data_IF_944456714248
#
_entry.id   IF_944456714248
#
_cell.length_a   1.000
_cell.length_b   1.000
_cell.length_c   1.000
_cell.angle_alpha   90.00
_cell.angle_beta   90.00
_cell.angle_gamma   90.00
#
_symmetry.space_group_name_H-M   'P 1'
#
loop_
_entity.id
_entity.type
_entity.pdbx_description
1 polymer ?
#
# COMPACT_ATOMS: atom_id res chain seq x y z
N UNK A 1 12.32 -3.20 -3.59
CA UNK A 1 11.20 -2.09 -3.22
C UNK A 1 10.62 -1.21 -4.36
N UNK A 2 9.48 -1.06 -4.86
CA UNK A 2 9.57 0.28 -5.84
C UNK A 2 8.41 0.86 -4.81
N UNK A 3 8.76 2.22 -4.93
CA UNK A 3 8.23 3.45 -4.62
C UNK A 3 6.80 3.62 -5.64
N UNK A 4 5.61 3.92 -5.75
CA UNK A 4 4.23 3.98 -6.41
C UNK A 4 3.85 5.67 -5.85
N UNK A 5 4.26 6.56 -6.57
CA UNK A 5 3.95 8.49 -6.59
C UNK A 5 2.50 8.39 -7.67
N UNK A 6 2.77 7.74 -8.50
CA UNK A 6 1.87 8.16 -9.83
C UNK A 6 0.80 6.86 -10.75
N UNK A 7 0.26 6.81 -11.11
CA UNK A 7 -0.44 6.22 -12.13
C UNK A 7 0.93 5.61 -13.15
N UNK A 8 1.57 6.21 -13.49
CA UNK A 8 2.80 6.28 -14.29
C UNK A 8 3.58 4.86 -14.05
N UNK A 9 3.65 4.86 -12.75
CA UNK A 9 4.31 3.76 -11.83
C UNK A 9 3.93 2.67 -11.31
N UNK A 10 2.85 2.73 -11.32
CA UNK A 10 2.01 1.64 -11.60
C UNK A 10 1.68 0.72 -12.91
N UNK A 11 1.81 1.73 -13.81
CA UNK A 11 1.84 1.51 -15.73
C UNK A 11 3.46 0.64 -15.85
N UNK A 12 4.56 1.01 -15.20
CA UNK A 12 5.88 0.72 -15.32
C UNK A 12 6.10 -0.18 -14.82
N UNK A 13 5.66 -0.72 -13.82
CA UNK A 13 6.00 -2.07 -13.06
C UNK A 13 4.61 -3.16 -13.89
N UNK A 14 3.67 -2.50 -13.83
CA UNK A 14 2.96 -3.42 -15.02
C UNK A 14 3.67 -3.84 -16.06
N UNK A 15 4.22 -3.06 -16.60
CA UNK A 15 4.31 -3.17 -18.35
C UNK A 15 5.68 -4.38 -18.09
N UNK A 16 7.05 -3.61 -17.07
CA UNK A 16 8.05 -4.71 -16.72
C UNK A 16 7.65 -5.94 -15.59
N UNK A 17 6.41 -6.63 -15.66
CA UNK A 17 5.86 -8.06 -15.18
C UNK A 17 6.40 -7.95 -13.78
N UNK A 18 6.55 -7.00 -12.81
CA UNK A 18 6.58 -6.79 -11.46
C UNK A 18 5.71 -7.36 -10.77
N UNK A 19 4.45 -6.42 -11.26
CA UNK A 19 2.86 -6.55 -10.34
C UNK A 19 2.34 -7.30 -11.34
N UNK A 20 1.25 -8.23 -11.06
CA UNK A 20 -0.08 -9.05 -11.21
C UNK A 20 -0.79 -7.85 -11.76
N UNK A 21 -1.66 -8.32 -12.96
CA UNK A 21 -2.69 -7.50 -13.56
C UNK A 21 -4.15 -6.96 -12.47
N UNK A 22 -3.75 -8.14 -11.54
CA UNK A 22 -4.64 -8.07 -10.14
C UNK A 22 -4.63 -6.76 -9.74
N UNK A 23 -2.89 -6.97 -8.85
CA UNK A 23 -2.25 -5.73 -7.90
C UNK A 23 -1.94 -4.02 -9.29
N UNK A 24 -2.12 -4.32 -10.75
CA UNK A 24 -1.90 -3.24 -11.40
C UNK A 24 -3.89 -2.29 -11.08
N UNK A 25 -4.85 -3.16 -11.07
CA UNK A 25 -6.18 -2.67 -11.40
C UNK A 25 -6.47 -2.28 -9.26
N UNK A 26 -5.84 -3.23 -8.21
CA UNK A 26 -6.28 -2.62 -7.20
C UNK A 26 -5.41 -1.36 -6.68
N UNK A 27 -4.10 -1.08 -7.21
CA UNK A 27 -3.45 0.16 -6.73
C UNK A 27 -3.90 1.49 -7.55
N UNK A 28 -4.59 1.31 -9.03
CA UNK A 28 -5.04 1.85 -9.66
C UNK A 28 -6.08 2.53 -9.04
N UNK A 29 -7.44 1.29 -8.87
CA UNK A 29 -8.46 1.54 -8.01
C UNK A 29 -8.03 2.46 -6.34
N UNK A 30 -7.43 2.17 -5.69
CA UNK A 30 -6.94 3.17 -4.74
C UNK A 30 -6.35 4.08 -5.12
N UNK A 31 -5.48 4.59 -5.91
CA UNK A 31 -5.02 6.14 -6.13
C UNK A 31 -6.00 6.68 -6.77
N UNK A 32 -7.11 6.31 -7.79
CA UNK A 32 -8.60 6.95 -7.70
C UNK A 32 -9.47 7.12 -6.48
N UNK A 33 -9.58 6.41 -5.79
CA UNK A 33 -10.15 6.90 -4.68
C UNK A 33 -9.07 7.68 -3.88
N UNK A 34 -7.77 7.75 -3.35
CA UNK A 34 -7.02 8.74 -2.73
C UNK A 34 -7.18 9.99 -2.84
N UNK A 35 -7.12 9.77 -4.54
CA UNK A 35 -7.25 11.30 -5.52
C UNK A 35 -8.49 11.68 -5.15
N UNK A 36 -10.18 11.39 -5.11
CA UNK A 36 -11.13 11.47 -4.81
C UNK A 36 -11.37 12.60 -3.15
N UNK A 37 -10.44 11.63 -2.27
CA UNK A 37 -10.73 12.17 -1.46
C UNK A 37 -9.32 13.56 -0.57
N UNK A 38 -8.33 13.16 -1.31
CA UNK A 38 -7.34 14.48 -1.40
C UNK A 38 -7.37 15.53 -2.05
N UNK A 39 -7.53 15.50 -3.49
CA UNK A 39 -7.72 15.81 -4.55
C UNK A 39 -8.89 16.14 -5.76
N UNK A 40 -9.78 16.48 -5.79
CA UNK A 40 -10.88 15.81 -6.30
C UNK A 40 -10.90 16.60 -7.66
N UNK A 41 -10.17 17.68 -7.76
CA UNK A 41 -10.28 18.49 -8.81
C UNK A 41 -8.91 18.00 -9.84
N UNK A 42 -7.92 17.49 -9.54
CA UNK A 42 -6.97 17.12 -9.73
C UNK A 42 -7.07 16.29 -10.93
N UNK A 43 -7.06 16.00 -11.98
CA UNK A 43 -7.01 14.93 -12.86
C UNK A 43 -5.97 13.61 -13.11
N UNK A 44 -6.55 12.45 -12.48
CA UNK A 44 -6.27 11.28 -12.29
C UNK A 44 -4.39 11.40 -12.60
N UNK A 45 -3.96 11.12 -13.67
CA UNK A 45 -3.25 11.77 -14.76
C UNK A 45 -2.14 12.50 -14.35
N UNK A 46 -2.24 13.35 -13.15
CA UNK A 46 -1.59 13.94 -12.92
C UNK A 46 -1.42 14.28 -11.17
N UNK A 47 -2.16 13.31 -10.55
CA UNK A 47 -2.16 13.11 -9.34
C UNK A 47 -1.50 12.32 -8.69
N UNK A 48 -0.77 12.79 -7.82
CA UNK A 48 0.91 12.35 -7.05
C UNK A 48 0.61 12.20 -5.43
N UNK A 49 1.10 11.17 -5.17
CA UNK A 49 1.26 11.02 -3.52
C UNK A 49 2.65 11.62 -3.02
N UNK A 50 3.60 12.11 -3.57
CA UNK A 50 4.73 12.81 -3.55
C UNK A 50 4.96 13.42 -2.01
N UNK A 51 3.26 14.17 -2.45
CA UNK A 51 2.93 14.94 -0.59
C UNK A 51 1.65 14.50 -0.04
N UNK A 52 1.93 13.31 -0.36
CA UNK A 52 0.61 12.71 0.75
C UNK A 52 1.27 11.39 1.18
N UNK A 53 2.07 11.22 0.93
CA UNK A 53 2.47 9.57 1.63
C UNK A 53 2.80 8.55 0.50
N UNK A 54 3.45 8.23 -0.14
CA UNK A 54 3.61 7.12 -1.44
C UNK A 54 3.29 5.68 -0.38
N UNK A 55 2.83 4.74 -1.82
CA UNK A 55 2.32 3.39 -1.46
C UNK A 55 4.26 2.83 -2.25
N UNK A 56 4.21 2.01 -1.58
CA UNK A 56 5.88 1.37 -1.44
C UNK A 56 5.16 -0.46 -1.24
N UNK A 57 6.02 -1.02 -2.23
CA UNK A 57 5.70 -2.12 -2.91
C UNK A 57 6.99 -3.19 -2.52
N UNK A 58 7.29 -4.02 -1.24
CA UNK A 58 8.36 -4.83 -0.66
C UNK A 58 8.22 -5.75 -1.20
N UNK A 59 9.18 -6.26 -2.29
CA UNK A 59 9.77 -7.52 -2.59
C UNK A 59 10.17 -8.46 -1.88
N UNK A 60 10.99 -7.88 -0.83
CA UNK A 60 11.55 -8.97 0.24
C UNK A 60 11.68 -7.88 1.56
N UNK A 61 11.52 -9.08 2.62
CA UNK A 61 11.40 -8.33 4.10
C UNK A 61 12.33 -8.16 4.51
N UNK A 62 13.76 -8.50 3.70
CA UNK A 62 15.47 -7.45 4.50
C UNK A 62 15.81 -6.48 3.18
N UNK A 63 14.65 -5.76 2.54
CA UNK A 63 14.73 -3.92 2.18
C UNK A 63 15.07 -3.60 3.01
N UNK A 64 15.83 -2.29 3.09
CA UNK A 64 16.36 -1.38 3.74
C UNK A 64 15.41 -0.01 3.67
N UNK A 65 14.88 -0.19 4.51
CA UNK A 65 13.75 1.20 4.47
C UNK A 65 14.33 2.86 4.84
N UNK A 66 15.54 2.94 5.32
CA UNK A 66 15.74 4.01 5.63
C UNK A 66 15.92 4.94 4.17
N UNK A 67 15.94 4.49 3.20
CA UNK A 67 15.83 5.20 2.07
C UNK A 67 14.31 6.04 2.40
N UNK A 68 13.14 5.45 3.02
CA UNK A 68 11.92 5.93 2.97
C UNK A 68 11.82 7.14 4.25
N UNK A 69 13.07 7.48 4.99
CA UNK A 69 13.17 8.05 6.49
C UNK A 69 12.43 6.98 7.51
N UNK A 70 12.12 5.63 6.93
CA UNK A 70 11.88 4.61 8.44
C UNK A 70 13.41 4.13 8.84
N UNK A 71 12.77 3.16 9.72
CA UNK A 71 13.59 2.34 10.58
C UNK A 71 13.94 1.45 9.67
N UNK A 72 15.42 0.88 9.73
CA UNK A 72 15.99 0.36 8.82
C UNK A 72 15.63 -0.84 8.38
N UNK A 73 14.70 -2.25 9.86
CA UNK A 73 14.82 -3.15 9.61
C UNK A 73 12.94 -3.08 9.90
N UNK A 74 11.84 -3.93 8.79
CA UNK A 74 10.69 -3.83 9.67
C UNK A 74 10.55 -4.16 10.44
N UNK A 75 10.91 -5.11 11.23
CA UNK A 75 10.73 -5.52 12.33
C UNK A 75 10.73 -4.38 13.73
N UNK A 76 11.81 -3.33 12.95
CA UNK A 76 11.69 -2.37 14.59
C UNK A 76 10.33 -1.40 14.37
N UNK A 77 10.14 -1.66 13.19
CA UNK A 77 8.46 -0.62 12.72
C UNK A 77 7.30 -0.66 13.52
N UNK A 78 7.00 0.06 14.20
CA UNK A 78 5.60 -0.05 14.55
C UNK A 78 4.53 0.69 13.81
N UNK A 79 3.68 0.25 13.04
CA UNK A 79 3.41 0.07 12.12
C UNK A 79 1.53 0.96 12.80
N UNK A 80 0.72 2.18 12.72
CA UNK A 80 -0.52 2.71 13.31
C UNK A 80 -1.57 1.66 13.23
N UNK A 81 -1.35 1.14 11.69
CA UNK A 81 -2.10 0.08 11.12
C UNK A 81 -2.14 -1.02 10.63
N UNK A 82 -2.26 -2.28 10.69
CA UNK A 82 -1.82 -3.43 9.93
C UNK A 82 -3.40 -4.13 9.23
N UNK A 83 -3.30 -4.10 7.81
CA UNK A 83 -4.34 -4.55 7.22
C UNK A 83 -4.01 -5.95 6.35
N UNK A 84 -4.87 -7.26 6.20
CA UNK A 84 -4.54 -8.09 5.47
C UNK A 84 -5.79 -8.21 4.46
N UNK A 85 -5.11 -7.86 3.09
CA UNK A 85 -5.67 -7.99 1.88
C UNK A 85 -5.55 -9.18 1.00
N UNK A 86 -6.31 -9.74 -0.01
CA UNK A 86 -6.41 -10.61 -1.06
C UNK A 86 -6.24 -9.88 -2.18
N UNK A 87 -5.28 -9.73 -3.12
CA UNK A 87 -5.45 -9.33 -4.34
C UNK A 87 -4.99 -10.02 -5.42
N UNK A 88 -6.40 -10.45 -6.05
CA UNK A 88 -5.78 -11.46 -7.01
C UNK A 88 -6.20 -12.99 -6.60
N UNK A 89 -5.01 -13.78 -6.40
CA UNK A 89 -4.29 -15.45 -6.06
C UNK A 89 -3.24 -14.87 -5.06
N UNK A 90 -2.99 -13.51 -4.33
CA UNK A 90 -1.84 -13.26 -3.18
C UNK A 90 -2.45 -12.63 -2.39
N UNK A 91 -1.86 -12.82 -0.99
CA UNK A 91 -2.27 -12.30 -0.26
C UNK A 91 -0.88 -11.13 0.66
N UNK A 92 -1.36 -9.75 0.68
CA UNK A 92 -0.92 -9.33 0.93
C UNK A 92 -0.79 -9.07 2.78
N UNK A 93 0.08 -8.31 3.39
CA UNK A 93 -0.01 -7.31 4.63
C UNK A 93 -0.19 -5.89 4.23
N UNK A 94 -0.50 -4.74 4.60
CA UNK A 94 -0.71 -3.31 4.30
C UNK A 94 -0.36 -2.84 5.79
N UNK A 95 0.91 -2.37 5.60
CA UNK A 95 0.92 -1.51 7.19
C UNK A 95 1.42 -0.25 6.89
N UNK A 96 0.17 0.73 7.70
CA UNK A 96 0.20 2.64 7.52
C UNK A 96 1.41 3.01 8.74
N UNK A 97 2.34 3.21 8.21
CA UNK A 97 3.60 4.12 8.34
C UNK A 97 3.25 5.86 8.94
N UNK A 98 3.58 5.87 9.91
CA UNK A 98 3.66 7.55 10.44
C UNK A 98 4.97 7.55 10.03
N UNK A 99 5.75 8.33 9.16
CA UNK A 99 6.95 8.75 8.89
C UNK A 99 7.04 10.05 10.15
N UNK A 100 8.39 10.47 10.06
CA UNK A 100 9.10 11.76 10.82
C UNK A 100 8.44 12.74 9.87
N UNK A 101 7.91 12.68 8.57
CA UNK A 101 7.43 13.53 7.46
C UNK A 101 5.75 13.94 7.43
N UNK A 102 5.22 13.70 8.82
CA UNK A 102 3.83 13.88 8.86
C UNK A 102 3.45 13.28 7.68
N UNK A 103 3.60 12.64 7.07
CA UNK A 103 2.53 11.32 5.96
C UNK A 103 3.05 10.41 6.13
N UNK A 104 1.29 9.08 5.87
CA UNK A 104 1.29 7.81 6.31
C UNK A 104 2.20 7.39 5.10
N UNK A 105 2.87 6.43 4.80
CA UNK A 105 3.16 5.47 4.41
C UNK A 105 2.17 4.37 4.42
N UNK A 106 2.34 3.56 3.07
CA UNK A 106 1.51 2.29 2.99
C UNK A 106 2.38 1.36 2.39
N UNK A 107 2.63 0.63 3.01
CA UNK A 107 3.76 -0.74 2.61
C UNK A 107 3.48 -1.86 2.28
N UNK A 108 3.35 -2.26 1.21
CA UNK A 108 2.56 -4.00 0.66
C UNK A 108 3.93 -4.48 1.19
N UNK A 109 3.00 -5.94 1.42
CA UNK A 109 4.11 -6.49 2.04
C UNK A 109 3.44 -8.53 1.47
N UNK A 110 4.25 -8.75 0.47
CA UNK A 110 3.73 -10.37 0.27
C UNK A 110 3.97 -11.23 1.39
N UNK A 111 2.79 -12.29 2.11
CA UNK A 111 2.70 -13.01 2.89
C UNK A 111 3.74 -13.92 3.41
N UNK A 112 4.08 -14.75 1.62
CA UNK A 112 5.25 -15.73 2.06
C UNK A 112 6.46 -15.49 1.76
N UNK A 113 6.65 -13.90 2.02
CA UNK A 113 7.71 -13.04 1.89
C UNK A 113 8.55 -12.93 3.32
N UNK A 114 7.76 -13.26 4.20
CA UNK A 114 8.00 -12.29 5.69
C UNK A 114 8.68 -13.59 6.65
N UNK A 115 10.01 -13.21 7.35
CA UNK A 115 9.99 -13.96 8.06
C UNK A 115 8.77 -14.55 9.08
N UNK A 116 9.02 -16.07 9.83
CA UNK A 116 7.94 -16.64 10.54
C UNK A 116 7.85 -15.67 11.84
N UNK A 117 8.99 -15.00 12.53
CA UNK A 117 8.59 -14.50 13.70
C UNK A 117 7.68 -13.26 13.23
N UNK A 118 7.75 -12.52 12.30
CA UNK A 118 7.11 -11.38 11.84
C UNK A 118 5.73 -11.72 11.14
N UNK A 119 5.84 -12.60 10.24
CA UNK A 119 4.39 -12.73 9.57
C UNK A 119 3.37 -13.12 11.31
N UNK A 120 4.03 -14.11 12.11
CA UNK A 120 2.93 -14.09 13.15
C UNK A 120 2.50 -12.88 13.59
N UNK A 121 3.17 -12.11 14.27
CA UNK A 121 2.58 -10.83 14.91
C UNK A 121 2.06 -10.21 14.03
N UNK A 122 2.08 -9.91 12.61
CA UNK A 122 1.19 -9.06 11.18
C UNK A 122 0.14 -10.18 11.53
N UNK A 123 -0.39 -11.49 11.73
CA UNK A 123 -1.46 -12.14 11.65
C UNK A 123 -2.45 -11.53 12.90
N UNK A 124 -1.68 -11.44 13.97
CA UNK A 124 -2.18 -11.16 15.39
C UNK A 124 -3.08 -9.98 15.39
N UNK A 125 -1.94 -9.21 14.80
CA UNK A 125 -2.29 -7.71 14.63
C UNK A 125 -3.40 -7.19 13.52
N UNK A 126 -3.17 -8.11 12.32
CA UNK A 126 -3.93 -7.29 11.08
C UNK A 126 -5.60 -7.28 10.84
N UNK A 127 -5.80 -6.49 11.44
CA UNK A 127 -7.34 -6.77 10.83
C UNK A 127 -7.73 -6.87 9.16
N UNK A 128 -8.66 -8.29 9.14
CA UNK A 128 -9.08 -8.44 7.61
C UNK A 128 -10.01 -7.23 7.25
N UNK A 129 -9.21 -7.11 6.04
CA UNK A 129 -10.47 -6.28 5.58
C UNK A 129 -11.19 -7.01 4.25
N UNK A 130 -12.30 -7.41 5.29
CA UNK A 130 -13.45 -8.07 4.04
C UNK A 130 -13.46 -7.05 2.69
N UNK A 131 -12.56 -6.66 2.23
CA UNK A 131 -12.82 -6.09 0.51
C UNK A 131 -13.22 -6.77 -0.22
N UNK A 132 -14.15 -7.81 -0.10
CA UNK A 132 -14.60 -8.84 -1.02
C UNK A 132 -15.95 -8.38 -1.48
N UNK A 133 -15.77 -7.51 -3.09
CA UNK A 133 -17.00 -7.16 -3.60
C UNK A 133 -17.85 -5.77 -3.17
N UNK A 134 -17.17 -4.55 -4.16
CA UNK A 134 -18.10 -3.39 -4.53
C UNK A 134 -18.79 -3.43 -2.99
N UNK A 135 -18.70 -2.28 -2.11
CA UNK A 135 -19.60 -1.15 -1.41
C UNK A 135 -18.82 0.33 -1.83
N UNK A 136 -19.63 0.84 -2.64
CA UNK A 136 -19.43 2.23 -2.73
C UNK A 136 -20.14 2.90 -1.48
N UNK A 137 -19.55 4.06 -0.24
CA UNK A 137 -20.29 4.09 0.73
C UNK A 137 -21.89 4.66 0.19
N UNK A 138 -22.93 4.51 -0.10
CA UNK A 138 -24.33 4.47 -0.81
C UNK A 138 -24.43 5.68 0.33
N UNK A 139 -24.22 7.32 -0.15
CA UNK A 139 -24.73 8.30 -0.13
C UNK A 139 -23.84 9.32 1.22
N UNK A 140 -23.89 10.50 1.16
CA UNK A 140 -23.15 11.56 2.25
C UNK A 140 -24.24 11.50 3.02
N UNK A 141 -24.32 11.79 4.58
CA UNK A 141 -25.12 12.30 5.30
C UNK A 141 -25.66 13.70 5.06
N UNK A 142 -26.80 13.93 4.53
CA UNK A 142 -27.41 14.85 4.76
C UNK A 142 -28.50 15.07 6.14
#
# INVERSE_FOLDING_TARGET
>A
MHIIETRQDIMNLFGKQIITPAMADYLTQEMHILRNSLEPEVPLMRFSLDIHGPIVLLEHSAENLACLGLRPNLQQIIPEWVSRKTIGSERYYVLFILADNDFIYQLYLLDHNLPEPYAEWLEEEAETDEQGEGRLPDKPPF
#
